data_IF_490236283240
#
_entry.id   IF_490236283240
#
_cell.length_a   1.000
_cell.length_b   1.000
_cell.length_c   1.000
_cell.angle_alpha   90.00
_cell.angle_beta   90.00
_cell.angle_gamma   90.00
#
_symmetry.space_group_name_H-M   'P 1'
#
loop_
_entity.id
_entity.type
_entity.pdbx_description
1 polymer ?
#
# COMPACT_ATOMS: atom_id res chain seq x y z
N UNK A 1 0.14 -0.29 16.86
CA UNK A 1 0.36 -1.99 16.28
C UNK A 1 1.25 -2.25 16.17
N UNK A 2 1.36 -3.64 16.63
CA UNK A 2 2.34 -4.33 16.40
C UNK A 2 2.93 -4.92 15.18
N UNK A 3 3.88 -4.14 14.49
CA UNK A 3 4.28 -4.80 12.83
C UNK A 3 4.81 -5.79 13.04
N UNK A 4 5.28 -6.72 14.00
CA UNK A 4 5.88 -8.16 13.81
C UNK A 4 5.50 -9.01 14.24
N UNK A 5 3.52 -8.91 14.65
CA UNK A 5 2.37 -9.63 14.75
C UNK A 5 1.69 -9.79 13.14
N UNK A 6 2.20 -8.73 12.14
CA UNK A 6 1.31 -8.69 11.46
C UNK A 6 1.22 -10.05 10.53
N UNK A 7 0.01 -10.57 10.10
CA UNK A 7 0.06 -11.64 9.39
C UNK A 7 -0.47 -11.27 7.78
N UNK A 8 0.56 -10.94 7.05
CA UNK A 8 0.21 -10.00 5.19
C UNK A 8 -0.44 -11.49 4.91
N UNK A 9 -0.31 -12.70 4.51
CA UNK A 9 -0.78 -13.71 4.22
C UNK A 9 -2.61 -13.73 4.28
N UNK A 10 -2.63 -13.48 5.78
CA UNK A 10 -4.21 -13.62 5.96
C UNK A 10 -4.65 -12.15 5.06
N UNK A 11 -4.24 -10.63 5.40
CA UNK A 11 -4.38 -9.43 5.24
C UNK A 11 -4.53 -9.72 3.45
N UNK A 12 -3.46 -10.04 3.15
CA UNK A 12 -3.49 -10.02 1.82
C UNK A 12 -5.32 -11.00 0.79
N UNK A 13 -5.59 -12.13 1.38
CA UNK A 13 -6.43 -12.86 1.16
C UNK A 13 -7.98 -12.13 1.29
N UNK A 14 -8.04 -11.59 2.65
CA UNK A 14 -8.58 -10.41 2.43
C UNK A 14 -9.06 -8.81 1.77
N UNK A 15 -7.93 -8.59 0.52
CA UNK A 15 -8.43 -7.94 -0.55
C UNK A 15 -9.16 -8.22 -1.39
N UNK A 16 -9.45 -7.46 -1.97
CA UNK A 16 -10.22 -8.27 -3.13
C UNK A 16 -9.67 -8.66 -4.43
N UNK A 17 -8.52 -7.67 -4.20
CA UNK A 17 -6.95 -8.45 -6.03
C UNK A 17 -7.12 -9.57 -5.52
N UNK A 18 -6.83 -9.88 -4.23
CA UNK A 18 -5.94 -11.71 -3.65
C UNK A 18 -7.17 -12.52 -3.43
N UNK A 19 -8.13 -12.07 -3.10
CA UNK A 19 -9.50 -12.97 -2.60
C UNK A 19 -9.22 -14.75 -2.95
N UNK A 20 -9.22 -14.73 -4.56
CA UNK A 20 -9.18 -15.92 -5.29
C UNK A 20 -7.78 -16.57 -5.18
N UNK A 21 -6.27 -16.04 -4.91
CA UNK A 21 -5.29 -16.11 -5.03
C UNK A 21 -4.93 -17.71 -3.81
N UNK A 22 -3.86 -18.45 -4.87
CA UNK A 22 -3.70 -19.85 -4.14
C UNK A 22 -3.17 -19.33 -2.47
N UNK A 23 -3.32 -20.34 -1.63
CA UNK A 23 -2.55 -20.17 -0.59
C UNK A 23 -0.88 -20.03 -0.71
N UNK A 24 -0.49 -20.98 -1.42
CA UNK A 24 1.33 -20.93 -1.76
C UNK A 24 1.72 -19.45 -2.47
N UNK A 25 0.59 -18.74 -3.57
CA UNK A 25 1.13 -17.74 -4.20
C UNK A 25 0.81 -16.78 -3.10
N UNK A 26 0.24 -16.60 -2.11
CA UNK A 26 -0.03 -15.81 -0.93
C UNK A 26 1.45 -15.28 -0.52
N UNK A 27 1.56 -16.41 0.29
CA UNK A 27 2.65 -16.77 1.16
C UNK A 27 3.87 -16.05 0.32
N UNK A 28 4.23 -16.48 -1.18
CA UNK A 28 5.13 -15.71 -2.09
C UNK A 28 4.99 -14.37 -2.21
N UNK A 29 3.82 -13.97 -2.32
CA UNK A 29 3.91 -12.36 -2.83
C UNK A 29 3.55 -11.73 -1.19
N UNK A 30 3.81 -12.52 -0.13
CA UNK A 30 3.86 -11.91 1.45
C UNK A 30 5.95 -11.72 1.74
N UNK A 31 6.63 -12.20 1.10
CA UNK A 31 8.09 -11.93 1.35
C UNK A 31 8.08 -11.58 0.66
N UNK A 32 7.77 -10.94 -0.22
CA UNK A 32 8.11 -9.33 -1.23
C UNK A 32 6.78 -8.35 -0.63
N UNK A 33 6.58 -8.00 0.37
CA UNK A 33 5.46 -7.28 1.10
C UNK A 33 6.94 -6.78 2.34
N UNK A 34 6.31 -5.39 2.06
CA UNK A 34 6.98 -4.72 3.38
C UNK A 34 5.56 -3.60 4.12
N UNK A 35 5.86 -3.85 5.64
CA UNK A 35 4.89 -2.99 6.30
C UNK A 35 5.91 -1.58 6.63
N UNK A 36 5.27 -0.48 6.26
CA UNK A 36 5.57 0.87 6.54
C UNK A 36 4.53 1.50 7.26
N UNK A 37 5.38 2.51 8.17
CA UNK A 37 4.05 3.81 9.00
C UNK A 37 4.97 4.52 8.78
N UNK A 38 3.55 5.64 8.28
CA UNK A 38 3.78 6.94 7.91
C UNK A 38 3.10 7.73 9.18
N UNK A 39 3.30 8.97 9.22
CA UNK A 39 3.13 10.40 9.99
C UNK A 39 2.09 10.84 9.58
N UNK A 40 1.47 11.45 10.18
CA UNK A 40 0.25 12.60 9.25
C UNK A 40 1.25 13.53 7.92
N UNK A 41 0.57 13.39 7.22
CA UNK A 41 1.47 14.64 6.35
C UNK A 41 2.93 14.03 5.80
N UNK A 42 2.68 13.03 6.26
CA UNK A 42 4.40 12.46 5.44
C UNK A 42 4.06 11.90 3.86
N UNK A 43 5.14 12.58 3.14
CA UNK A 43 5.06 11.85 1.67
C UNK A 43 5.27 10.11 1.81
N UNK A 44 4.59 9.88 0.50
CA UNK A 44 4.50 8.10 0.69
C UNK A 44 5.71 8.06 -0.68
N UNK A 45 5.47 8.61 -1.77
CA UNK A 45 5.59 8.41 -3.27
C UNK A 45 5.26 9.58 -4.01
N UNK A 46 6.33 9.88 -4.67
CA UNK A 46 5.78 11.47 -5.61
C UNK A 46 5.46 10.44 -7.60
N UNK A 47 4.99 11.58 -7.81
CA UNK A 47 4.95 11.03 -9.40
C UNK A 47 5.78 11.96 -10.28
N UNK A 48 5.90 10.57 -11.39
CA UNK A 48 6.99 10.79 -11.93
C UNK A 48 8.57 9.81 -11.28
N UNK A 49 8.62 9.32 -9.77
CA UNK A 49 8.85 8.33 -9.81
C UNK A 49 8.84 7.16 -10.03
N UNK A 50 9.91 6.02 -9.52
CA UNK A 50 9.67 4.45 -10.49
C UNK A 50 8.95 3.83 -9.39
N UNK A 51 8.04 3.43 -10.33
CA UNK A 51 6.78 2.33 -10.01
C UNK A 51 7.28 1.10 -9.19
N UNK A 52 7.78 0.71 -8.42
CA UNK A 52 8.69 -0.22 -7.25
C UNK A 52 7.44 -1.05 -6.36
N UNK A 53 6.76 -0.57 -6.12
CA UNK A 53 5.34 -1.68 -6.37
C UNK A 53 4.13 -0.83 -5.99
N UNK A 54 3.37 -1.94 -5.43
CA UNK A 54 1.72 -1.92 -5.24
C UNK A 54 1.56 -1.42 -3.87
N UNK A 55 0.97 -0.55 -3.34
CA UNK A 55 0.69 -0.36 -2.03
C UNK A 55 -0.95 -0.02 -1.44
N UNK A 56 -1.06 -0.53 -0.18
CA UNK A 56 -2.53 -0.95 0.72
C UNK A 56 -1.69 -0.61 1.93
N UNK A 57 -3.28 0.47 2.05
CA UNK A 57 -3.39 0.86 3.34
C UNK A 57 -4.27 0.27 4.27
N UNK A 58 -3.14 -0.25 5.09
CA UNK A 58 -3.67 -1.19 6.26
C UNK A 58 -4.61 -0.72 7.43
N UNK A 59 -3.86 0.72 7.84
CA UNK A 59 -5.19 1.53 8.79
C UNK A 59 -4.90 3.10 8.26
N UNK A 60 -5.86 3.44 8.36
CA UNK A 60 -5.81 5.44 8.51
C UNK A 60 -5.91 5.94 6.67
N UNK A 61 -5.58 6.52 6.32
CA UNK A 61 -5.90 7.56 4.96
C UNK A 61 -4.88 7.87 3.96
N UNK A 62 -4.81 7.73 2.74
CA UNK A 62 -3.71 8.06 2.15
C UNK A 62 -4.34 9.17 0.88
N UNK A 63 -4.53 10.29 0.61
CA UNK A 63 -4.59 10.86 -0.19
C UNK A 63 -3.51 11.27 -1.42
N UNK A 64 -4.41 10.84 -2.43
CA UNK A 64 -3.90 11.02 -3.83
C UNK A 64 -3.81 12.22 -4.75
N UNK A 65 -3.19 13.07 -5.02
CA UNK A 65 -3.48 14.42 -5.58
C UNK A 65 -2.30 14.85 -6.60
N UNK A 66 -3.00 15.16 -7.85
CA UNK A 66 -2.35 15.74 -8.89
C UNK A 66 -1.84 17.27 -8.20
N UNK A 67 -0.72 17.76 -9.07
CA UNK A 67 -0.63 19.47 -8.80
C UNK A 67 -0.49 19.65 -9.97
N UNK A 68 -2.00 20.51 -10.69
CA UNK A 68 -2.12 21.10 -11.60
C UNK A 68 -0.95 22.70 -12.12
N UNK A 69 -0.73 22.82 -13.21
CA UNK A 69 0.07 23.22 -13.33
C UNK A 69 -0.65 25.41 -12.82
N UNK A 70 -1.95 25.23 -12.78
CA UNK A 70 -2.16 26.43 -12.40
C UNK A 70 -2.12 26.15 -10.27
N UNK A 71 -1.58 24.96 -10.03
CA UNK A 71 -1.60 25.59 -8.16
C UNK A 71 -2.75 24.78 -7.40
N UNK A 72 -3.98 24.49 -8.93
CA UNK A 72 -4.88 23.80 -8.04
C UNK A 72 -4.98 22.19 -7.92
N UNK A 73 -4.89 21.27 -6.88
CA UNK A 73 -4.91 20.00 -6.74
C UNK A 73 -6.06 19.56 -7.05
N UNK A 74 -5.88 18.22 -8.16
CA UNK A 74 -6.87 17.49 -8.42
C UNK A 74 -7.08 16.22 -7.70
N UNK A 75 -8.27 16.09 -7.35
CA UNK A 75 -8.25 14.55 -6.43
C UNK A 75 -9.00 13.80 -7.79
#
# INVERSE_FOLDING_TARGET
MDLDKFNIPRYLRSLPLFSSTADEELVRLAAGCSLRRFERGANIFNMGEACDGFHVVVVGQVKLFVVSPGGNEKV
#
